data_IF_654617839192
#
_entry.id   IF_654617839192
#
_cell.length_a   1.000
_cell.length_b   1.000
_cell.length_c   1.000
_cell.angle_alpha   90.00
_cell.angle_beta   90.00
_cell.angle_gamma   90.00
#
_symmetry.space_group_name_H-M   'P 1'
#
loop_
_entity.id
_entity.type
_entity.pdbx_description
1 polymer ?
#
# COMPACT_ATOMS: atom_id res chain seq x y z
N UNK A 1 12.59 0.50 22.02
CA UNK A 1 12.03 -0.57 21.05
C UNK A 1 11.56 -0.08 19.60
N UNK A 2 11.54 -0.86 18.46
CA UNK A 2 10.41 -0.05 18.03
C UNK A 2 9.07 -0.52 17.53
N UNK A 3 8.24 0.05 17.00
CA UNK A 3 7.13 -0.87 16.07
C UNK A 3 7.43 -1.85 15.78
N UNK A 4 6.62 -2.85 15.33
CA UNK A 4 6.96 -3.82 14.37
C UNK A 4 5.98 -3.34 12.92
N UNK A 5 6.52 -3.27 12.13
CA UNK A 5 5.94 -2.99 10.55
C UNK A 5 4.79 -3.29 10.78
N UNK A 6 4.39 -4.39 11.03
CA UNK A 6 2.46 -4.47 11.38
C UNK A 6 1.99 -4.04 12.31
N UNK A 7 2.55 -2.94 12.80
CA UNK A 7 1.92 -1.93 13.80
C UNK A 7 1.56 -0.75 12.81
N UNK A 8 2.00 0.08 11.92
CA UNK A 8 2.18 0.75 10.77
C UNK A 8 0.78 1.16 10.04
N UNK A 9 0.09 -0.25 9.85
CA UNK A 9 -1.00 -0.83 9.62
C UNK A 9 -2.32 -0.89 10.19
N UNK A 10 -1.94 -0.69 11.63
CA UNK A 10 -3.35 -0.68 12.86
C UNK A 10 -4.71 0.16 12.38
N UNK A 11 -5.21 -0.53 12.04
CA UNK A 11 -6.61 -0.33 11.53
C UNK A 11 -6.65 0.36 10.11
N UNK A 12 -6.16 -0.38 9.44
CA UNK A 12 -6.15 -0.13 8.04
C UNK A 12 -6.38 -1.78 7.22
N UNK A 13 -7.48 -1.76 6.28
CA UNK A 13 -7.04 -2.94 5.77
C UNK A 13 -6.53 -3.07 4.88
N UNK A 14 -5.41 -3.17 4.38
CA UNK A 14 -4.48 -3.16 3.47
C UNK A 14 -4.97 -4.29 2.06
N UNK A 15 -5.45 -5.30 2.22
CA UNK A 15 -5.70 -6.17 1.46
C UNK A 15 -7.34 -5.48 0.24
N UNK A 16 -7.57 -4.86 1.47
CA UNK A 16 -9.55 -4.38 0.80
C UNK A 16 -8.93 -2.66 -0.01
N UNK A 17 -7.73 -1.79 0.38
CA UNK A 17 -7.25 -1.12 -0.20
C UNK A 17 -6.98 -0.98 -1.79
N UNK A 18 -6.77 -0.12 -2.30
CA UNK A 18 -6.24 -0.16 -3.86
C UNK A 18 -5.21 1.00 -3.99
N UNK A 19 -4.40 0.02 -4.83
CA UNK A 19 -3.52 0.68 -5.45
C UNK A 19 -3.74 1.99 -6.29
N UNK A 20 -3.50 3.35 -6.28
CA UNK A 20 -3.49 4.20 -7.04
C UNK A 20 -2.08 4.58 -8.26
N UNK A 21 -0.74 4.29 -8.03
CA UNK A 21 0.48 4.38 -8.24
C UNK A 21 1.60 3.90 -8.02
N UNK A 22 2.62 3.82 -8.92
CA UNK A 22 4.00 3.74 -8.23
C UNK A 22 4.96 4.52 -9.12
N UNK A 23 5.35 4.72 -8.13
CA UNK A 23 6.40 6.06 -8.06
C UNK A 23 8.35 5.55 -7.45
N UNK A 24 8.93 5.53 -8.54
CA UNK A 24 10.27 5.23 -8.49
C UNK A 24 11.23 6.14 -8.25
N UNK A 25 12.08 6.72 -7.17
CA UNK A 25 13.21 8.15 -7.36
C UNK A 25 14.13 7.53 -6.30
N UNK A 26 15.18 7.18 -7.21
CA UNK A 26 16.52 6.92 -7.07
C UNK A 26 16.44 5.08 -6.12
N UNK A 27 16.67 5.26 -4.64
CA UNK A 27 16.79 4.75 -4.06
C UNK A 27 15.31 4.42 -2.86
N UNK A 28 14.60 5.13 -3.59
CA UNK A 28 12.90 4.83 -3.05
C UNK A 28 11.74 4.54 -3.60
N UNK A 29 10.87 3.94 -3.18
CA UNK A 29 9.07 3.82 -3.78
C UNK A 29 8.40 4.25 -3.22
N UNK A 30 7.47 5.05 -3.84
CA UNK A 30 6.03 5.17 -3.33
C UNK A 30 5.00 4.70 -3.62
N UNK A 31 4.51 4.12 -3.04
CA UNK A 31 2.73 3.17 -3.70
C UNK A 31 1.98 4.25 -3.00
N UNK A 32 0.95 5.03 -4.27
CA UNK A 32 -0.09 6.05 -3.95
C UNK A 32 -1.35 4.92 -3.36
N UNK A 33 -2.17 4.98 -2.62
CA UNK A 33 -3.10 4.07 -2.87
C UNK A 33 -4.12 4.98 -1.86
N UNK A 34 -5.48 4.28 -2.00
CA UNK A 34 -6.85 4.63 -1.15
C UNK A 34 -6.90 3.32 0.00
N UNK A 35 -6.73 4.26 0.79
CA UNK A 35 -6.60 3.07 2.09
C UNK A 35 -7.83 2.40 2.57
N UNK A 36 -8.45 1.68 2.52
CA UNK A 36 -9.38 1.08 3.65
C UNK A 36 -9.59 1.33 5.11
N UNK A 37 -10.09 2.44 5.13
CA UNK A 37 -9.15 2.47 6.91
C UNK A 37 -10.86 1.38 7.65
N UNK A 38 -9.99 0.95 9.16
CA UNK A 38 -11.64 -0.11 10.01
C UNK A 38 -11.30 1.14 11.05
N UNK A 39 -12.68 0.67 11.49
CA UNK A 39 -13.30 1.69 13.00
C UNK A 39 -11.97 1.52 14.02
N UNK A 40 -11.71 2.47 14.50
CA UNK A 40 -10.40 2.66 15.35
C UNK A 40 -9.53 4.02 14.86
N UNK A 41 -9.57 3.89 13.67
CA UNK A 41 -8.50 4.92 12.94
C UNK A 41 -8.60 6.13 12.95
N UNK A 42 -8.11 7.23 13.82
CA UNK A 42 -8.20 8.17 13.62
C UNK A 42 -8.94 9.01 12.63
N UNK A 43 -8.60 9.12 11.64
CA UNK A 43 -9.27 9.55 9.71
C UNK A 43 -10.41 8.71 9.94
N UNK A 44 -10.95 7.66 10.51
CA UNK A 44 -12.25 6.45 9.84
C UNK A 44 -13.60 7.53 10.34
N UNK A 45 -14.10 7.44 9.24
CA UNK A 45 -15.67 8.13 8.98
C UNK A 45 -16.79 6.88 8.17
N UNK A 46 -17.56 6.77 9.43
CA UNK A 46 -18.62 5.36 8.89
C UNK A 46 -18.78 5.44 7.14
N UNK A 47 -18.64 4.66 6.14
CA UNK A 47 -18.94 4.87 5.20
C UNK A 47 -20.08 4.62 4.65
N UNK A 48 -20.73 5.47 3.86
CA UNK A 48 -22.46 5.41 3.14
C UNK A 48 -22.97 3.94 2.84
N UNK A 49 -24.04 4.31 2.73
CA UNK A 49 -24.71 3.44 2.88
C UNK A 49 -24.40 1.91 1.95
N UNK A 50 -23.75 2.84 0.47
CA UNK A 50 -23.43 2.20 -0.77
C UNK A 50 -21.69 1.65 -0.40
N UNK A 51 -21.46 2.22 0.35
CA UNK A 51 -19.79 2.32 0.71
C UNK A 51 -19.59 0.80 1.49
N UNK A 52 -18.38 -0.05 1.01
CA UNK A 52 -18.07 -1.11 2.08
C UNK A 52 -16.97 -0.95 2.60
N UNK A 53 -15.89 0.32 2.30
CA UNK A 53 -14.77 1.03 2.88
C UNK A 53 -15.17 2.43 2.88
N UNK A 54 -14.37 2.64 4.17
CA UNK A 54 -14.09 4.44 4.70
C UNK A 54 -12.71 4.69 3.52
N UNK A 55 -12.83 4.79 2.89
CA UNK A 55 -11.40 4.53 1.78
C UNK A 55 -10.63 6.47 2.22
N UNK A 56 -9.26 6.42 2.42
CA UNK A 56 -8.90 7.84 2.63
C UNK A 56 -7.19 7.70 1.76
N UNK A 57 -7.13 8.68 1.04
CA UNK A 57 -5.88 8.67 0.02
C UNK A 57 -4.35 8.52 1.38
N UNK A 58 -3.44 8.18 1.12
CA UNK A 58 -1.95 7.91 1.58
C UNK A 58 -1.14 7.02 0.63
N UNK A 59 -0.29 6.70 1.30
CA UNK A 59 0.99 6.70 0.37
C UNK A 59 1.90 5.52 1.58
N UNK A 60 2.31 4.68 1.24
CA UNK A 60 3.35 3.84 1.40
C UNK A 60 4.66 3.91 1.15
N UNK A 61 5.91 4.76 1.41
CA UNK A 61 6.99 4.86 1.31
C UNK A 61 8.41 4.41 1.59
N UNK A 62 9.03 3.41 0.35
CA UNK A 62 10.27 3.33 0.88
C UNK A 62 11.23 3.39 1.33
N UNK A 63 12.27 3.96 1.75
CA UNK A 63 13.48 4.22 1.96
C UNK A 63 14.44 2.99 1.83
N UNK A 64 15.68 3.77 1.10
CA UNK A 64 17.30 2.67 1.17
C UNK A 64 16.76 1.03 0.20
N UNK A 65 16.63 1.37 -1.03
CA UNK A 65 15.94 -0.15 -1.40
C UNK A 65 17.22 -0.60 -2.14
N UNK A 66 17.46 -1.67 -1.41
CA UNK A 66 18.87 -2.56 -1.66
C UNK A 66 17.97 -3.61 -2.48
N UNK A 67 17.08 -4.19 -2.77
CA UNK A 67 16.33 -4.74 -4.27
C UNK A 67 15.20 -4.47 -4.65
N UNK A 68 14.95 -4.51 -5.72
CA UNK A 68 13.80 -4.32 -6.58
C UNK A 68 13.30 -4.98 -7.67
N UNK A 69 12.07 -5.20 -7.38
CA UNK A 69 11.73 -6.25 -8.97
C UNK A 69 10.06 -6.08 -8.37
N UNK A 70 9.97 -5.41 -10.22
CA UNK A 70 8.36 -4.86 -10.44
C UNK A 70 8.12 -5.83 -11.53
N UNK A 71 7.09 -6.26 -11.88
CA UNK A 71 6.89 -7.40 -12.67
C UNK A 71 5.24 -6.54 -13.29
N UNK A 72 4.49 -5.94 -14.40
CA UNK A 72 3.48 -4.94 -14.42
C UNK A 72 3.17 -6.12 -15.03
N UNK A 73 1.23 -6.35 -14.56
CA UNK A 73 0.27 -7.04 -15.23
C UNK A 73 -0.25 -6.45 -16.19
N UNK A 74 -0.42 -7.09 -17.41
CA UNK A 74 -1.59 -6.72 -18.37
C UNK A 74 -2.82 -5.69 -17.73
N UNK A 75 -2.96 -4.47 -18.10
CA UNK A 75 -4.33 -3.96 -17.27
C UNK A 75 -5.11 -3.06 -18.89
N UNK A 76 -6.40 -3.00 -18.30
CA UNK A 76 -6.91 -2.39 -19.49
C UNK A 76 -6.66 -0.90 -19.00
N UNK A 77 -6.37 -0.62 -20.52
CA UNK A 77 -6.49 0.92 -20.62
C UNK A 77 -6.55 2.10 -19.95
N UNK A 78 -6.12 2.83 -19.24
CA UNK A 78 -6.86 4.09 -18.36
C UNK A 78 -7.42 3.23 -17.25
N UNK A 79 -7.23 2.27 -16.58
CA UNK A 79 -7.11 2.09 -14.77
C UNK A 79 -6.35 2.61 -14.61
N UNK A 80 -7.32 3.26 -13.19
CA UNK A 80 -6.99 4.46 -12.48
C UNK A 80 -6.74 3.58 -11.03
N UNK A 81 -6.83 2.49 -10.59
CA UNK A 81 -7.55 1.86 -9.35
C UNK A 81 -7.07 0.16 -9.34
N UNK A 82 -6.36 -0.53 -8.97
CA UNK A 82 -5.97 -1.89 -8.48
C UNK A 82 -6.13 -2.47 -7.55
N UNK A 83 -7.12 -3.43 -7.62
CA UNK A 83 -7.17 -4.08 -6.28
C UNK A 83 -5.80 -4.61 -5.85
N UNK A 84 -5.97 -5.22 -4.71
CA UNK A 84 -4.57 -5.76 -4.17
C UNK A 84 -4.94 -7.05 -3.60
N UNK A 85 -4.78 -8.09 -4.25
CA UNK A 85 -4.67 -9.60 -4.12
C UNK A 85 -3.52 -10.15 -3.06
N UNK A 86 -2.36 -10.08 -2.40
CA UNK A 86 -1.67 -10.00 -1.83
C UNK A 86 -0.87 -8.92 -1.19
N UNK A 87 -0.30 -9.22 0.46
CA UNK A 87 0.45 -7.91 0.68
C UNK A 87 1.03 -8.82 2.21
N UNK A 88 2.36 -8.91 1.95
CA UNK A 88 3.44 -9.20 3.14
C UNK A 88 4.65 -8.65 3.47
N UNK A 89 4.65 -8.45 4.35
CA UNK A 89 5.78 -7.67 4.94
C UNK A 89 6.82 -8.91 6.25
N UNK A 90 8.20 -9.07 5.50
CA UNK A 90 8.96 -9.43 6.65
C UNK A 90 9.86 -9.93 6.85
N UNK A 91 10.27 -8.18 8.22
CA UNK A 91 11.41 -7.38 8.14
C UNK A 91 11.58 -6.77 7.17
N UNK A 92 12.78 -6.50 6.41
CA UNK A 92 12.94 -5.57 5.11
C UNK A 92 12.21 -6.15 4.10
N UNK A 93 11.97 -7.45 4.04
CA UNK A 93 11.22 -7.62 2.42
C UNK A 93 9.81 -7.41 2.77
N UNK A 94 9.60 -6.72 1.30
CA UNK A 94 7.98 -6.50 0.99
C UNK A 94 7.76 -6.96 -0.32
N UNK A 95 6.15 -7.64 -0.79
CA UNK A 95 5.69 -8.32 -1.60
C UNK A 95 4.52 -8.43 -1.40
N UNK A 96 4.37 -7.90 -3.03
CA UNK A 96 2.53 -7.17 -3.34
C UNK A 96 2.44 -7.75 -4.62
N UNK A 97 1.17 -8.52 -4.13
CA UNK A 97 0.43 -9.26 -5.72
C UNK A 97 -0.99 -8.44 -6.15
N UNK A 98 -1.01 -7.63 -7.33
CA UNK A 98 -2.10 -6.82 -7.46
C UNK A 98 -2.21 -6.82 -9.12
N UNK A 99 -3.58 -6.14 -8.94
CA UNK A 99 -3.86 -5.47 -10.98
C UNK A 99 -2.90 -4.72 -11.86
N UNK A 100 -2.14 -4.22 -10.64
CA UNK A 100 -0.79 -3.77 -11.26
C UNK A 100 0.04 -4.65 -11.81
N UNK A 101 0.34 -5.44 -11.39
CA UNK A 101 1.53 -6.57 -11.20
C UNK A 101 1.53 -6.90 -9.82
N UNK A 102 2.95 -7.41 -9.90
CA UNK A 102 4.12 -7.90 -8.70
C UNK A 102 4.61 -7.12 -8.15
N UNK A 103 5.44 -6.59 -6.88
CA UNK A 103 6.25 -5.96 -6.46
C UNK A 103 7.25 -6.53 -5.40
N UNK A 104 8.18 -6.88 -5.77
CA UNK A 104 8.71 -7.41 -4.35
C UNK A 104 10.28 -6.53 -4.48
N UNK A 105 10.21 -6.09 -2.88
CA UNK A 105 11.44 -5.19 -2.32
C UNK A 105 12.04 -5.45 -1.16
N UNK A 106 13.49 -5.11 -1.33
CA UNK A 106 13.88 -4.86 0.32
C UNK A 106 14.10 -3.53 0.29
N UNK A 107 13.67 -3.11 1.61
CA UNK A 107 14.01 -1.92 1.96
C UNK A 107 14.24 -1.68 3.48
N UNK A 108 15.45 -0.43 4.08
CA UNK A 108 15.80 0.18 4.93
C UNK A 108 15.21 0.72 5.84
N UNK A 109 13.55 1.66 5.00
CA UNK A 109 12.72 1.79 5.99
C UNK A 109 11.65 1.55 5.50
N UNK A 110 10.33 1.92 6.20
CA UNK A 110 8.86 1.69 5.32
C UNK A 110 8.14 2.69 6.34
N UNK A 111 7.42 3.64 5.43
CA UNK A 111 6.55 4.66 6.53
C UNK A 111 5.16 4.59 5.45
N UNK A 112 3.96 4.78 6.65
CA UNK A 112 2.97 4.66 6.12
C UNK A 112 2.55 5.92 6.45
N UNK A 113 1.68 6.41 5.56
CA UNK A 113 1.40 7.85 5.17
C UNK A 113 -0.09 8.13 4.74
N UNK A 114 -1.19 8.96 6.01
CA UNK A 114 -2.17 8.89 5.30
C UNK A 114 -2.63 10.35 5.66
N UNK A 115 -3.22 11.18 4.70
CA UNK A 115 -3.44 12.44 4.28
C UNK A 115 -5.07 12.97 4.72
#
# INVERSE_FOLDING_TARGET
MGKSVASRFDNIAVERSMLLGVVVDDDQLTLELDFCLEPGHPEYEAPGSDDECCFHPGMIRFGGITTLNLERAQSEAGQKRYAIQDFTIEGTKFAMDCDWGKINLQARSIRVLTE
#
